data_IF_278807087776
#
_entry.id   IF_278807087776
#
_cell.length_a   1.000
_cell.length_b   1.000
_cell.length_c   1.000
_cell.angle_alpha   90.00
_cell.angle_beta   90.00
_cell.angle_gamma   90.00
#
_symmetry.space_group_name_H-M   'P 1'
#
loop_
_entity.id
_entity.type
_entity.pdbx_description
1 polymer ?
#
# COMPACT_ATOMS: atom_id res chain seq x y z
N UNK A 1 12.43 20.05 -5.50
CA UNK A 1 11.12 19.90 -5.09
C UNK A 1 10.49 19.14 -4.08
N UNK A 2 9.23 19.71 -3.87
CA UNK A 2 8.71 18.87 -2.83
C UNK A 2 8.43 17.68 -2.83
N UNK A 3 8.85 16.40 -1.62
CA UNK A 3 8.63 15.43 -1.75
C UNK A 3 7.20 15.02 -2.24
N UNK A 4 7.03 13.67 -2.18
CA UNK A 4 5.17 12.90 -2.69
C UNK A 4 4.48 13.05 -1.21
N UNK A 5 3.33 13.65 -0.98
CA UNK A 5 2.30 13.63 0.22
C UNK A 5 2.27 12.61 0.85
N UNK A 6 2.87 12.42 2.11
CA UNK A 6 2.80 10.67 2.48
C UNK A 6 1.97 10.89 3.67
N UNK A 7 1.20 10.26 4.11
CA UNK A 7 0.42 9.89 4.98
C UNK A 7 1.12 8.44 6.04
N UNK A 8 1.90 8.70 7.12
CA UNK A 8 1.95 7.46 7.76
C UNK A 8 0.96 7.07 8.99
N UNK A 9 -0.35 6.39 9.10
CA UNK A 9 -1.18 5.94 9.97
C UNK A 9 -0.57 4.69 10.52
N UNK A 10 -0.89 5.24 11.81
CA UNK A 10 0.25 4.79 13.34
C UNK A 10 -0.71 4.97 14.11
N UNK A 11 -0.63 4.58 15.65
CA UNK A 11 -1.37 4.30 16.89
C UNK A 11 0.21 4.59 17.72
N UNK A 12 0.48 5.83 17.86
CA UNK A 12 1.70 5.80 18.66
C UNK A 12 1.89 5.16 20.18
N UNK A 13 0.70 5.46 20.81
CA UNK A 13 0.15 5.54 22.25
C UNK A 13 0.42 3.63 22.27
N UNK A 14 -0.24 3.19 21.36
CA UNK A 14 -1.07 1.81 21.37
C UNK A 14 0.50 0.95 21.09
N UNK A 15 1.10 1.66 20.03
CA UNK A 15 2.15 0.81 19.11
C UNK A 15 3.51 1.63 18.87
N UNK A 16 4.10 1.85 20.20
CA UNK A 16 5.02 2.81 20.33
C UNK A 16 6.85 2.45 19.19
N UNK A 17 6.68 1.11 19.26
CA UNK A 17 7.73 0.24 18.79
C UNK A 17 7.10 0.35 17.62
N UNK A 18 6.38 -0.28 16.63
CA UNK A 18 5.89 0.39 15.24
C UNK A 18 6.35 1.89 14.56
N UNK A 19 5.43 2.42 15.37
CA UNK A 19 5.96 4.15 15.20
C UNK A 19 7.43 4.44 15.35
N UNK A 20 8.13 4.18 16.06
CA UNK A 20 9.32 4.41 16.08
C UNK A 20 9.92 3.59 14.72
N UNK A 21 9.62 2.43 14.20
CA UNK A 21 10.43 1.90 13.42
C UNK A 21 9.81 2.35 12.34
N UNK A 22 8.99 2.83 11.85
CA UNK A 22 8.10 3.45 10.46
C UNK A 22 8.95 4.82 10.28
N UNK A 23 8.67 5.65 11.78
CA UNK A 23 9.66 7.02 11.50
C UNK A 23 11.05 7.03 11.02
N UNK A 24 11.81 5.79 11.68
CA UNK A 24 12.75 5.47 11.16
C UNK A 24 13.25 5.44 9.80
N UNK A 25 12.12 4.21 9.18
CA UNK A 25 12.27 4.26 8.22
C UNK A 25 12.18 5.52 6.79
N UNK A 26 11.50 6.37 7.10
CA UNK A 26 11.35 7.57 5.98
C UNK A 26 12.15 8.85 6.59
N UNK A 27 13.18 8.78 7.56
CA UNK A 27 13.93 10.07 8.46
C UNK A 27 14.70 10.46 7.77
N UNK A 28 15.61 9.43 6.22
CA UNK A 28 16.89 10.30 5.09
C UNK A 28 15.79 10.09 4.15
N UNK A 29 15.14 10.29 3.73
CA UNK A 29 13.77 10.28 2.62
C UNK A 29 12.96 11.06 1.88
N UNK A 30 14.32 12.37 1.21
CA UNK A 30 13.56 13.43 1.11
C UNK A 30 12.56 13.23 -0.14
N UNK A 31 12.30 12.48 -0.88
CA UNK A 31 11.26 12.26 -1.90
C UNK A 31 9.76 11.97 -1.07
N UNK A 32 9.49 11.75 -0.11
CA UNK A 32 8.02 12.06 1.01
C UNK A 32 8.01 13.23 1.74
N UNK A 33 6.85 13.84 1.60
CA UNK A 33 6.31 15.08 2.62
C UNK A 33 5.81 14.06 3.56
N UNK A 34 6.67 13.46 4.69
CA UNK A 34 5.76 12.70 5.93
C UNK A 34 5.08 13.69 6.29
N UNK A 35 3.44 12.49 6.85
CA UNK A 35 2.52 13.42 7.78
C UNK A 35 2.45 11.93 8.31
N UNK A 36 2.97 11.88 9.55
CA UNK A 36 1.90 11.20 10.94
C UNK A 36 0.76 10.94 11.15
N UNK A 37 -0.49 10.39 11.06
CA UNK A 37 -1.97 10.18 11.36
C UNK A 37 -1.82 9.53 12.58
N UNK A 38 -2.98 10.28 13.05
CA UNK A 38 -3.34 9.18 13.99
C UNK A 38 -4.49 8.10 13.67
N UNK A 39 -4.20 7.04 13.57
CA UNK A 39 -5.17 5.82 13.18
C UNK A 39 -6.81 6.03 14.10
N UNK A 40 -7.90 5.93 13.49
CA UNK A 40 -9.22 5.90 13.66
C UNK A 40 -9.09 4.06 14.33
N UNK A 41 -8.90 3.96 15.86
CA UNK A 41 -9.14 2.82 16.88
C UNK A 41 -10.86 2.75 17.01
N UNK A 42 -11.05 1.79 16.52
CA UNK A 42 -12.91 1.24 16.96
C UNK A 42 -12.79 -0.44 17.40
N UNK A 43 -12.87 -0.47 18.86
CA UNK A 43 -12.34 -1.55 19.67
C UNK A 43 -13.06 -2.70 18.95
N UNK A 44 -14.46 -2.43 18.24
CA UNK A 44 -15.61 -3.17 17.95
C UNK A 44 -14.96 -3.17 16.32
N UNK A 45 -14.67 -2.57 15.42
CA UNK A 45 -14.40 -2.96 14.04
C UNK A 45 -13.20 -2.08 13.98
N UNK A 46 -11.84 -2.83 13.79
CA UNK A 46 -10.77 -2.22 13.72
C UNK A 46 -10.43 -2.47 11.90
N UNK A 47 -11.12 -3.06 11.40
CA UNK A 47 -10.81 -3.16 9.85
C UNK A 47 -11.58 -1.99 9.47
N UNK A 48 -12.86 -1.49 10.00
CA UNK A 48 -13.65 -0.01 9.53
C UNK A 48 -12.56 0.97 10.06
N UNK A 49 -12.09 0.85 11.25
CA UNK A 49 -11.18 2.31 11.75
C UNK A 49 -10.27 2.59 10.97
N UNK A 50 -9.16 1.09 10.69
CA UNK A 50 -8.27 1.56 9.04
C UNK A 50 -8.70 1.97 7.80
N UNK A 51 -10.17 1.45 7.49
CA UNK A 51 -10.39 2.38 6.19
C UNK A 51 -10.82 3.58 6.31
N UNK A 52 -11.38 4.05 7.64
CA UNK A 52 -11.92 5.43 8.08
C UNK A 52 -10.46 6.33 7.94
N UNK A 53 -9.57 5.81 8.29
CA UNK A 53 -8.10 6.12 8.82
C UNK A 53 -7.56 6.51 7.09
N UNK A 54 -7.85 6.06 6.21
CA UNK A 54 -7.62 5.42 4.98
C UNK A 54 -8.04 6.55 4.49
N UNK A 55 -9.66 6.83 4.71
CA UNK A 55 -10.50 7.71 3.72
C UNK A 55 -10.17 9.11 4.47
N UNK A 56 -9.71 9.86 5.56
CA UNK A 56 -9.23 10.75 6.19
C UNK A 56 -8.30 11.36 5.47
N UNK A 57 -6.99 10.27 5.33
CA UNK A 57 -6.05 10.91 4.44
C UNK A 57 -6.30 11.09 3.21
N UNK A 58 -7.11 10.64 2.36
CA UNK A 58 -7.54 10.68 1.02
C UNK A 58 -8.39 12.10 1.01
N UNK A 59 -9.10 12.44 2.27
CA UNK A 59 -10.14 13.55 2.17
C UNK A 59 -9.13 14.80 2.19
N UNK A 60 -8.11 14.61 2.81
CA UNK A 60 -7.35 15.28 3.15
C UNK A 60 -6.04 16.13 1.99
N UNK A 61 -5.91 14.66 1.42
CA UNK A 61 -5.33 14.80 0.10
C UNK A 61 -5.94 15.38 -1.28
N UNK A 62 -7.10 15.26 -1.33
CA UNK A 62 -8.05 16.04 -2.09
C UNK A 62 -8.69 17.14 -1.90
N UNK A 63 -8.81 17.51 -0.26
CA UNK A 63 -9.00 18.91 0.14
C UNK A 63 -7.49 19.80 -0.37
N UNK A 64 -6.50 19.17 -0.52
CA UNK A 64 -5.06 20.20 -0.50
C UNK A 64 -5.01 20.14 -2.22
N UNK A 65 -5.48 19.22 -3.33
CA UNK A 65 -4.96 19.03 -4.64
C UNK A 65 -4.35 18.81 -5.01
N UNK A 66 -3.73 17.54 -4.21
CA UNK A 66 -2.64 16.91 -4.30
C UNK A 66 -3.25 15.49 -5.31
N UNK A 67 -1.77 15.84 -6.32
CA UNK A 67 -2.08 15.02 -7.70
C UNK A 67 -2.28 13.33 -7.27
N UNK A 68 -1.18 12.92 -6.32
CA UNK A 68 -1.34 11.72 -5.86
C UNK A 68 -0.91 12.11 -3.87
N UNK A 69 -0.89 10.99 -3.16
CA UNK A 69 -0.68 10.72 -1.67
C UNK A 69 -0.31 9.26 -1.71
N UNK A 70 0.71 8.93 -0.66
CA UNK A 70 1.00 7.78 -0.41
C UNK A 70 0.20 7.42 0.68
N UNK A 71 -0.70 6.70 1.12
CA UNK A 71 -1.05 5.86 2.59
C UNK A 71 0.11 4.57 2.52
N UNK A 72 0.78 4.94 3.91
CA UNK A 72 1.23 3.73 5.04
C UNK A 72 1.28 3.28 5.81
N UNK A 73 0.87 1.97 6.55
CA UNK A 73 0.89 1.12 7.60
C UNK A 73 1.79 1.32 8.39
N UNK A 74 2.01 1.55 9.74
CA UNK A 74 2.98 1.73 10.44
C UNK A 74 4.10 0.21 10.75
N UNK A 75 3.60 -0.81 9.79
CA UNK A 75 4.31 -2.03 9.56
C UNK A 75 4.87 -2.47 8.70
N UNK A 76 5.45 -1.20 7.71
CA UNK A 76 5.72 -1.37 6.52
C UNK A 76 6.94 -0.50 6.53
N UNK A 77 7.82 -1.45 5.56
CA UNK A 77 9.42 -1.50 5.86
C UNK A 77 10.11 -1.35 3.74
N UNK A 78 10.77 -0.51 3.92
CA UNK A 78 11.80 -0.34 2.60
C UNK A 78 12.70 -2.14 2.60
N UNK A 79 12.42 -2.84 1.48
CA UNK A 79 13.31 -3.60 0.97
C UNK A 79 14.63 -3.34 0.71
N UNK A 80 15.61 -4.22 0.65
CA UNK A 80 16.82 -3.49 -0.42
C UNK A 80 16.91 -3.75 -1.81
N UNK A 81 15.49 -4.12 -2.35
CA UNK A 81 15.65 -3.45 -4.17
C UNK A 81 14.87 -1.98 -3.96
N UNK A 82 14.29 -1.56 -2.92
CA UNK A 82 13.79 0.19 -2.77
C UNK A 82 15.15 0.85 -3.25
N UNK A 83 15.16 2.04 -4.91
CA UNK A 83 15.93 2.65 -4.97
C UNK A 83 15.01 4.24 -6.07
N UNK A 84 15.20 4.90 -4.80
CA UNK A 84 14.54 6.42 -5.19
C UNK A 84 14.51 6.60 -6.40
N UNK A 85 15.56 6.61 -7.16
CA UNK A 85 15.21 7.33 -8.93
C UNK A 85 13.96 6.15 -9.30
N UNK A 86 14.03 4.85 -9.18
CA UNK A 86 13.61 3.78 -9.57
C UNK A 86 11.70 4.05 -9.26
N UNK A 87 12.05 4.09 -7.93
CA UNK A 87 10.76 4.50 -7.29
C UNK A 87 9.44 5.34 -7.93
N UNK A 88 10.34 7.02 -7.71
CA UNK A 88 9.62 7.74 -8.67
C UNK A 88 9.62 7.54 -9.94
N UNK A 89 9.93 7.23 -10.64
CA UNK A 89 10.33 6.71 -11.84
C UNK A 89 8.97 6.14 -12.34
N UNK A 90 8.70 4.68 -11.53
CA UNK A 90 7.74 3.63 -11.28
C UNK A 90 6.23 4.81 -11.04
N UNK A 91 6.29 5.90 -10.47
CA UNK A 91 5.06 6.88 -9.49
C UNK A 91 4.75 7.19 -10.59
N UNK A 92 5.89 7.93 -11.65
CA UNK A 92 5.79 9.19 -12.99
C UNK A 92 4.55 8.05 -13.82
N UNK A 93 5.65 7.38 -14.11
CA UNK A 93 5.01 6.11 -15.19
C UNK A 93 3.41 5.83 -14.83
N UNK A 94 3.61 6.00 -13.39
CA UNK A 94 1.77 4.84 -13.23
C UNK A 94 0.77 6.42 -13.45
N UNK A 95 1.03 7.59 -13.30
CA UNK A 95 0.41 8.28 -13.25
C UNK A 95 0.19 9.21 -15.07
N UNK A 96 0.98 9.05 -15.73
CA UNK A 96 0.81 9.00 -17.48
C UNK A 96 0.05 8.50 -17.68
N UNK A 97 0.36 7.02 -17.34
CA UNK A 97 -1.11 5.67 -18.30
C UNK A 97 -2.24 5.74 -17.88
N UNK A 98 -2.29 6.66 -16.57
CA UNK A 98 -3.25 6.29 -15.54
C UNK A 98 -3.56 5.44 -14.74
N UNK A 99 -3.33 5.09 -14.16
CA UNK A 99 -3.26 3.97 -12.87
C UNK A 99 -3.90 4.74 -12.13
N UNK A 100 -4.72 3.98 -11.32
CA UNK A 100 -5.42 4.52 -9.82
C UNK A 100 -4.54 4.19 -8.54
N UNK A 101 -3.85 3.25 -8.45
CA UNK A 101 -2.96 2.93 -7.19
C UNK A 101 -1.49 2.03 -7.92
N UNK A 102 -0.67 2.55 -7.27
CA UNK A 102 0.57 1.42 -7.28
C UNK A 102 1.45 1.05 -6.01
N UNK A 103 1.14 -0.14 -5.82
CA UNK A 103 1.49 -0.96 -4.63
C UNK A 103 3.22 -1.53 -4.44
N UNK A 104 3.60 -0.81 -3.45
CA UNK A 104 5.26 -0.78 -2.99
C UNK A 104 5.22 -2.00 -3.18
N UNK A 105 4.28 -3.12 -2.55
CA UNK A 105 4.94 -4.54 -2.47
C UNK A 105 3.13 -5.49 -1.89
N UNK A 106 3.00 -6.42 -1.94
CA UNK A 106 1.27 -7.30 -2.09
C UNK A 106 1.95 -8.71 -1.21
N UNK A 107 0.52 -9.15 -0.63
CA UNK A 107 0.44 -10.55 -0.47
C UNK A 107 -0.63 -11.49 -1.12
N UNK A 108 -0.27 -12.20 -1.47
CA UNK A 108 -1.75 -12.63 -2.37
C UNK A 108 -1.76 -12.24 -3.90
N UNK A 109 -2.05 -12.95 -5.04
CA UNK A 109 -2.60 -12.34 -5.88
C UNK A 109 -2.33 -13.59 -7.22
N UNK A 110 -3.23 -12.97 -8.25
CA UNK A 110 -3.20 -14.64 -9.48
C UNK A 110 -3.23 -13.43 -10.40
N UNK A 111 -2.27 -14.25 -11.53
CA UNK A 111 -2.01 -13.73 -12.89
C UNK A 111 -2.08 -12.54 -13.31
N UNK A 112 -0.75 -11.77 -12.10
CA UNK A 112 0.05 -10.72 -12.17
C UNK A 112 0.31 -10.95 -13.98
N UNK A 113 0.14 -9.32 -14.67
CA UNK A 113 0.63 -9.46 -15.78
C UNK A 113 1.96 -8.09 -16.37
N UNK A 114 3.02 -8.67 -16.33
CA UNK A 114 3.63 -8.11 -16.35
C UNK A 114 3.89 -6.54 -17.92
N UNK A 115 4.08 -6.09 -16.91
CA UNK A 115 4.18 -4.44 -17.93
C UNK A 115 4.66 -4.25 -19.18
N UNK A 116 4.62 -4.19 -20.79
CA UNK A 116 4.96 -4.32 -21.89
C UNK A 116 6.08 -3.14 -21.70
N UNK A 117 5.93 -1.91 -20.88
CA UNK A 117 6.52 -0.68 -21.38
C UNK A 117 7.47 -0.66 -20.21
N UNK A 118 7.41 -1.19 -19.01
CA UNK A 118 8.19 -0.93 -17.55
C UNK A 118 8.03 -2.51 -16.90
N UNK A 119 9.00 -2.93 -17.44
CA UNK A 119 9.68 -4.57 -16.57
C UNK A 119 9.30 -4.58 -15.53
N UNK A 120 9.79 -3.25 -14.41
CA UNK A 120 9.59 -3.45 -13.03
C UNK A 120 8.00 -3.58 -12.43
N UNK A 121 7.34 -3.09 -13.27
CA UNK A 121 5.41 -3.13 -13.12
C UNK A 121 5.23 -3.90 -13.49
N UNK A 122 3.67 -4.88 -12.33
CA UNK A 122 2.92 -5.39 -12.65
C UNK A 122 1.55 -5.42 -12.72
N UNK A 123 0.54 -5.43 -13.38
CA UNK A 123 -0.87 -4.98 -13.45
C UNK A 123 -0.99 -6.41 -13.18
N UNK A 124 -2.29 -5.83 -11.74
CA UNK A 124 -2.90 -6.93 -10.66
C UNK A 124 -4.04 -6.52 -10.97
N UNK A 125 -5.06 -7.65 -10.73
CA UNK A 125 -6.56 -7.62 -10.69
C UNK A 125 -6.86 -7.51 -9.13
N UNK A 126 -6.22 -8.54 -8.42
CA UNK A 126 -6.39 -8.33 -7.49
C UNK A 126 -5.03 -8.80 -6.40
N UNK A 127 -5.66 -8.34 -5.30
CA UNK A 127 -4.04 -8.62 -4.40
C UNK A 127 -4.70 -8.38 -2.48
N UNK A 128 -4.17 -8.94 -1.50
CA UNK A 128 -3.99 -8.74 -0.30
C UNK A 128 -3.20 -7.88 -0.01
N UNK A 129 -3.44 -6.70 0.77
CA UNK A 129 -2.18 -5.60 1.41
C UNK A 129 -2.19 -4.29 0.78
N UNK A 130 -2.46 -3.12 2.01
CA UNK A 130 -2.54 -1.78 1.53
C UNK A 130 -1.26 -0.95 2.47
N UNK A 131 -0.21 -2.02 3.27
CA UNK A 131 0.74 -1.46 3.66
C UNK A 131 1.51 -0.58 3.11
N UNK A 132 2.01 -0.23 2.12
CA UNK A 132 2.07 0.71 1.07
C UNK A 132 1.82 0.98 -0.30
N UNK A 133 0.84 2.44 -0.38
CA UNK A 133 0.35 2.17 -2.09
C UNK A 133 0.31 4.03 -1.85
N UNK A 134 0.47 3.99 -3.48
CA UNK A 134 0.16 5.29 -3.83
C UNK A 134 -1.21 5.73 -4.71
N UNK A 135 -1.79 6.45 -4.30
CA UNK A 135 -3.05 6.60 -5.11
C UNK A 135 -3.31 8.27 -5.61
N UNK A 136 -3.42 7.85 -6.46
CA UNK A 136 -3.85 8.59 -7.69
C UNK A 136 -4.99 9.67 -7.50
N UNK A 137 -5.25 10.98 -8.14
CA UNK A 137 -6.47 11.90 -7.82
C UNK A 137 -7.50 11.45 -8.03
N UNK A 138 -7.47 10.89 -9.70
CA UNK A 138 -8.41 10.44 -10.11
C UNK A 138 -9.45 9.35 -9.35
N UNK A 139 -9.14 8.77 -8.31
CA UNK A 139 -9.50 7.41 -7.98
C UNK A 139 -10.33 8.27 -6.53
N UNK A 140 -10.13 9.22 -5.81
CA UNK A 140 -10.25 9.88 -4.90
C UNK A 140 -11.43 9.97 -4.10
N UNK A 141 -12.66 10.00 -5.17
CA UNK A 141 -13.76 10.23 -5.43
C UNK A 141 -14.68 9.17 -5.23
N UNK A 142 -13.97 7.78 -5.91
CA UNK A 142 -14.64 6.54 -6.38
C UNK A 142 -14.13 5.73 -5.19
N UNK A 143 -13.36 6.44 -4.61
CA UNK A 143 -12.65 5.59 -2.87
C UNK A 143 -13.39 6.34 -1.96
N UNK A 144 -13.80 7.62 -1.85
CA UNK A 144 -14.50 8.33 -0.44
C UNK A 144 -16.25 8.58 -0.80
N UNK A 145 -16.36 7.57 -1.71
CA UNK A 145 -18.08 7.61 -2.45
C UNK A 145 -18.42 5.99 -1.77
N UNK A 146 -17.37 5.56 -1.24
CA UNK A 146 -17.75 4.17 -1.37
C UNK A 146 -18.43 3.66 0.28
N UNK A 147 -19.38 2.75 0.08
CA UNK A 147 -19.92 2.67 1.55
C UNK A 147 -19.73 1.70 2.14
N UNK A 148 -18.66 1.71 2.80
CA UNK A 148 -17.84 0.92 3.59
C UNK A 148 -19.00 -0.09 4.02
N UNK A 149 -19.21 -2.15 4.15
CA UNK A 149 -19.83 -2.76 4.68
C UNK A 149 -19.34 -3.42 5.94
N UNK A 150 -19.70 -2.60 7.33
CA UNK A 150 -19.40 -3.16 8.57
C UNK A 150 -19.06 -4.29 8.81
N UNK A 151 -19.23 -5.55 8.23
CA UNK A 151 -19.45 -6.70 8.75
C UNK A 151 -18.53 -7.81 7.89
N UNK A 152 -18.56 -7.36 6.44
CA UNK A 152 -18.00 -7.97 4.88
C UNK A 152 -17.01 -7.21 4.72
N UNK A 153 -16.16 -6.39 4.72
CA UNK A 153 -15.44 -5.52 4.19
C UNK A 153 -14.37 -5.43 4.67
N UNK A 154 -13.22 -5.64 4.09
CA UNK A 154 -11.68 -4.98 4.71
C UNK A 154 -11.16 -4.50 3.31
N UNK A 155 -9.86 -3.48 4.06
CA UNK A 155 -9.39 -2.27 3.23
C UNK A 155 -9.48 -2.80 1.71
N UNK A 156 -8.51 -3.76 1.59
CA UNK A 156 -8.06 -4.39 0.05
C UNK A 156 -8.87 -4.85 -0.40
N UNK A 157 -10.11 -5.40 0.46
CA UNK A 157 -10.94 -6.45 -0.11
C UNK A 157 -11.84 -4.97 -0.98
N UNK A 158 -11.93 -3.99 0.07
CA UNK A 158 -12.73 -2.97 -0.80
C UNK A 158 -11.96 -2.62 -2.31
N UNK A 159 -10.44 -2.45 -1.95
CA UNK A 159 -9.70 -2.01 -3.58
C UNK A 159 -9.82 -3.13 -4.53
N UNK A 160 -10.25 -4.22 -4.10
CA UNK A 160 -10.86 -5.38 -5.10
C UNK A 160 -11.95 -5.08 -5.62
N UNK A 161 -12.91 -4.89 -4.82
CA UNK A 161 -14.12 -4.82 -5.13
C UNK A 161 -14.52 -3.49 -6.76
N UNK A 162 -13.86 -2.81 -6.56
CA UNK A 162 -13.88 -0.97 -7.10
C UNK A 162 -13.06 -1.43 -8.56
N UNK A 163 -12.78 -1.84 -9.19
CA UNK A 163 -12.60 -2.39 -10.42
C UNK A 163 -11.50 -1.28 -10.47
N UNK A 164 -10.80 -0.62 -9.53
CA UNK A 164 -9.63 0.02 -9.47
C UNK A 164 -8.21 -0.57 -10.94
N UNK A 165 -7.54 -0.23 -12.16
CA UNK A 165 -6.37 -0.08 -12.54
C UNK A 165 -5.49 0.14 -11.68
N UNK A 166 -4.42 -1.07 -10.84
CA UNK A 166 -3.77 -0.94 -10.01
C UNK A 166 -2.65 -2.21 -10.83
N UNK A 167 -1.10 -1.12 -10.34
CA UNK A 167 -0.23 -2.11 -10.53
C UNK A 167 0.92 -2.33 -8.68
N UNK A 168 2.14 -3.25 -9.08
CA UNK A 168 2.67 -3.82 -8.26
C UNK A 168 4.19 -3.33 -8.60
N UNK A 169 4.86 -2.83 -7.89
CA UNK A 169 6.40 -3.23 -7.88
C UNK A 169 6.87 -4.47 -7.69
N UNK A 170 7.56 -5.24 -8.76
CA UNK A 170 8.35 -5.87 -8.72
C UNK A 170 9.72 -5.95 -9.40
N UNK A 171 10.87 -5.99 -8.78
CA UNK A 171 10.86 -6.77 -6.89
C UNK A 171 10.13 -6.29 -6.00
N UNK A 172 9.53 -6.36 -5.29
CA UNK A 172 8.57 -5.59 -3.89
C UNK A 172 9.73 -5.13 -3.11
N UNK A 173 9.47 -3.63 -3.63
CA UNK A 173 10.14 -2.23 -2.84
C UNK A 173 9.49 -1.76 -1.22
N UNK A 174 8.62 -2.48 -0.87
CA UNK A 174 8.43 -2.45 0.58
C UNK A 174 7.19 -3.66 0.67
N UNK A 175 7.74 -3.95 2.18
CA UNK A 175 6.77 -5.21 2.63
C UNK A 175 6.29 -4.68 4.18
N UNK A 176 5.54 -5.84 4.58
CA UNK A 176 5.18 -5.45 6.11
C UNK A 176 6.34 -6.54 6.83
N UNK A 177 6.29 -5.72 7.87
CA UNK A 177 7.57 -6.15 8.89
C UNK A 177 6.45 -6.82 9.87
N UNK A 178 6.78 -8.42 9.83
CA UNK A 178 6.16 -9.23 11.49
C UNK A 178 6.22 -8.89 12.65
N UNK A 179 5.47 -8.62 13.27
CA UNK A 179 5.73 -7.79 15.08
C UNK A 179 4.98 -9.12 15.62
N UNK A 180 4.31 -10.49 15.10
CA UNK A 180 4.39 -11.45 15.56
C UNK A 180 2.55 -10.85 16.23
N UNK A 181 1.96 -9.82 15.85
CA UNK A 181 0.92 -9.50 16.40
C UNK A 181 0.00 -8.79 14.97
N UNK A 182 -1.04 -8.71 14.92
CA UNK A 182 -1.59 -7.91 14.32
C UNK A 182 -2.88 -7.62 14.82
N UNK A 183 -3.80 -6.46 14.25
CA UNK A 183 -4.82 -5.86 15.14
C UNK A 183 -6.06 -6.11 14.63
N UNK A 184 -5.95 -6.47 13.14
CA UNK A 184 -6.90 -7.19 12.25
C UNK A 184 -7.03 -8.19 11.87
N UNK A 185 -6.61 -8.80 11.95
CA UNK A 185 -6.72 -10.74 11.53
C UNK A 185 -5.78 -11.45 12.80
N UNK A 186 -6.26 -12.85 12.75
CA UNK A 186 -5.53 -13.74 13.51
C UNK A 186 -4.59 -14.75 12.79
N UNK A 187 -3.20 -13.74 12.86
CA UNK A 187 -2.21 -14.76 11.69
C UNK A 187 -1.30 -15.61 13.03
N UNK A 188 -1.01 -16.31 12.56
CA UNK A 188 0.01 -16.70 13.41
C UNK A 188 1.79 -16.24 12.83
N UNK A 189 2.27 -16.36 14.06
CA UNK A 189 3.98 -15.83 13.37
C UNK A 189 4.38 -16.90 12.31
N UNK A 190 4.81 -16.00 11.18
CA UNK A 190 5.35 -16.60 9.76
C UNK A 190 4.92 -16.92 9.10
N UNK A 191 2.99 -16.10 9.43
CA UNK A 191 2.41 -16.08 8.16
C UNK A 191 2.62 -15.66 7.06
N UNK A 192 2.59 -14.39 7.44
CA UNK A 192 3.33 -13.29 6.43
C UNK A 192 4.55 -14.02 5.81
N UNK A 193 5.80 -14.36 6.16
CA UNK A 193 6.48 -15.15 5.31
C UNK A 193 5.66 -16.27 4.56
N UNK A 194 5.19 -16.94 4.60
CA UNK A 194 4.62 -17.96 3.68
C UNK A 194 3.85 -17.56 2.73
N UNK A 195 3.09 -16.65 3.14
CA UNK A 195 2.35 -15.44 1.85
C UNK A 195 3.32 -15.15 1.04
N UNK A 196 4.33 -13.90 1.70
CA UNK A 196 5.12 -13.87 0.76
C UNK A 196 6.22 -14.69 -0.42
N UNK A 197 6.57 -15.80 0.28
CA UNK A 197 7.05 -16.74 -0.84
C UNK A 197 6.05 -17.81 -1.61
N UNK A 198 5.01 -17.58 -1.35
CA UNK A 198 3.94 -18.39 -2.61
C UNK A 198 3.67 -17.19 -3.50
N UNK A 199 4.06 -15.75 -2.98
CA UNK A 199 3.60 -14.60 -3.82
C UNK A 199 4.55 -14.33 -5.36
N UNK A 200 5.76 -14.51 -4.17
CA UNK A 200 6.95 -14.47 -5.15
C UNK A 200 7.08 -15.90 -6.30
N UNK A 201 6.61 -17.31 -6.20
CA UNK A 201 6.22 -17.19 -6.43
C UNK A 201 5.65 -17.62 -7.80
N UNK A 202 4.60 -16.82 -7.92
CA UNK A 202 3.67 -16.57 -8.85
C UNK A 202 4.30 -16.02 -9.89
N UNK A 203 5.00 -14.30 -9.24
CA UNK A 203 5.91 -14.08 -10.26
C UNK A 203 6.86 -14.67 -11.23
N UNK A 204 7.66 -15.51 -10.36
CA UNK A 204 8.43 -16.07 -10.93
C UNK A 204 8.70 -16.96 -12.08
N UNK A 205 7.43 -17.59 -12.13
CA UNK A 205 6.21 -18.87 -12.94
C UNK A 205 6.09 -17.73 -14.12
N UNK A 206 5.33 -16.76 -13.68
CA UNK A 206 4.98 -15.73 -14.84
C UNK A 206 6.48 -15.46 -15.66
N UNK A 207 7.40 -14.83 -15.03
CA UNK A 207 8.76 -14.56 -15.53
C UNK A 207 9.65 -15.49 -16.33
N UNK A 208 9.12 -16.87 -16.10
CA UNK A 208 9.82 -18.32 -16.97
C UNK A 208 8.82 -18.41 -18.15
N UNK A 209 7.32 -17.73 -18.43
CA UNK A 209 7.07 -17.74 -19.34
C UNK A 209 6.92 -16.93 -20.43
N UNK A 210 7.68 -15.69 -20.05
CA UNK A 210 7.66 -14.75 -21.03
C UNK A 210 9.01 -14.53 -21.70
N UNK A 211 9.79 -15.82 -21.36
CA UNK A 211 11.03 -16.02 -21.94
C UNK A 211 11.16 -17.21 -22.83
#
# INVERSE_FOLDING_TARGET
MSGIKTYIISNKDRRPDRYADVVEQFSNKTEFDVQITQCVFLDDNRRYGLWLSMMNCIADAKKNAYEKCILVEDDAYFTDYYNENTFLQYVNYCESVGYDILHGGIYGTSNPIRNAYNKGLWDIAWCWSTHFIVVYNKCYDKLLNYKFELHSDVADGVLNKLGLKRAVMYPFMVLQKDYGYTDITFHTVGHMAEMLRDTNKVFEVNLRTLN
#
